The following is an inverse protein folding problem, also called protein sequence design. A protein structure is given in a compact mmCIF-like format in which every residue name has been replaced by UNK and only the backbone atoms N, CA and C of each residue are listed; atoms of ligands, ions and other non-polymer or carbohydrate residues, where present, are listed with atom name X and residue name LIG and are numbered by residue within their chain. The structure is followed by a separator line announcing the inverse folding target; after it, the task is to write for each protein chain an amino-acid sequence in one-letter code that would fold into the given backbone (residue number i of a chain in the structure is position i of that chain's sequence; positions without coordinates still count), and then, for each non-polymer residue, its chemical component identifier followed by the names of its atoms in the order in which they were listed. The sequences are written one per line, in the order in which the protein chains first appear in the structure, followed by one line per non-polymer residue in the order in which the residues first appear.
data_IF_232563505056
#
_entry.id   IF_232563505056
#
_cell.length_a   1.000
_cell.length_b   1.000
_cell.length_c   1.000
_cell.angle_alpha   90.00
_cell.angle_beta   90.00
_cell.angle_gamma   90.00
#
_symmetry.space_group_name_H-M   'P 1'
#
loop_
_entity.id
_entity.type
_entity.pdbx_description
1 polymer ?
#
# COMPACT_ATOMS: atom_id res chain seq x y z
N UNK A 1 -10.06 3.02 3.20
CA UNK A 1 -10.89 3.23 2.01
C UNK A 1 -10.52 3.80 0.85
N UNK A 2 -11.00 3.15 -0.24
CA UNK A 2 -10.01 3.09 -1.59
C UNK A 2 -9.46 4.18 -2.26
N UNK A 3 -8.15 3.65 -3.03
CA UNK A 3 -7.18 4.91 -2.26
C UNK A 3 -7.75 5.50 -3.94
N UNK A 4 -8.73 5.22 -5.08
CA UNK A 4 -9.15 6.08 -6.06
C UNK A 4 -9.69 7.26 -5.40
N UNK A 5 -10.77 6.88 -4.11
CA UNK A 5 -11.03 7.89 -3.50
C UNK A 5 -10.75 9.17 -2.73
N UNK A 6 -9.27 9.00 -2.46
CA UNK A 6 -8.76 9.61 -1.76
C UNK A 6 -7.99 10.12 -2.86
N UNK A 7 -8.06 10.55 -4.17
CA UNK A 7 -7.11 11.46 -5.26
C UNK A 7 -7.93 12.70 -5.11
N UNK A 8 -8.45 13.39 -4.30
CA UNK A 8 -8.86 14.57 -4.03
C UNK A 8 -7.99 15.99 -4.50
N UNK A 9 -6.97 15.46 -4.24
CA UNK A 9 -6.40 16.48 -5.22
C UNK A 9 -5.03 16.24 -5.69
N UNK A 10 -3.95 17.34 -6.65
CA UNK A 10 -2.89 16.45 -7.04
C UNK A 10 -1.84 16.20 -6.44
N UNK A 11 -1.35 16.69 -5.54
CA UNK A 11 -0.54 16.06 -4.72
C UNK A 11 -0.83 14.92 -4.18
N UNK A 12 -1.78 14.47 -3.79
CA UNK A 12 -2.51 13.05 -3.26
C UNK A 12 -2.41 12.36 -4.43
N UNK A 13 -3.34 12.99 -5.91
CA UNK A 13 -3.07 11.97 -6.42
C UNK A 13 -1.62 11.35 -7.34
N UNK A 14 -0.87 12.06 -7.31
CA UNK A 14 0.77 12.05 -7.50
C UNK A 14 1.16 10.70 -6.85
N UNK A 15 0.97 10.95 -5.35
CA UNK A 15 1.59 10.16 -4.47
C UNK A 15 1.19 8.64 -4.78
N UNK A 16 -0.54 8.59 -5.02
CA UNK A 16 -1.43 7.49 -5.13
C UNK A 16 -0.79 7.02 -6.38
N UNK A 17 -0.32 7.83 -7.64
CA UNK A 17 0.27 6.92 -8.98
C UNK A 17 1.44 6.39 -8.67
N UNK A 18 2.33 7.11 -7.65
CA UNK A 18 3.74 6.55 -7.14
C UNK A 18 3.52 5.34 -6.68
N UNK A 19 2.73 5.33 -5.40
CA UNK A 19 2.18 4.51 -4.60
C UNK A 19 1.97 3.26 -5.78
N UNK A 20 1.12 3.13 -6.77
CA UNK A 20 0.61 2.42 -7.97
C UNK A 20 2.06 1.26 -8.43
N UNK A 21 2.68 2.51 -9.19
CA UNK A 21 3.91 1.91 -10.22
C UNK A 21 5.00 1.38 -8.90
N UNK A 22 5.23 1.66 -7.81
CA UNK A 22 6.19 1.12 -7.44
C UNK A 22 5.84 -0.06 -6.59
N UNK A 23 4.47 -0.44 -6.65
CA UNK A 23 4.34 -1.94 -6.18
C UNK A 23 4.21 -2.65 -7.79
N UNK A 24 3.78 -2.01 -8.81
CA UNK A 24 3.87 -2.86 -9.86
C UNK A 24 5.29 -3.29 -10.20
N UNK A 25 5.87 -2.48 -9.92
CA UNK A 25 7.84 -2.35 -10.14
C UNK A 25 7.86 -3.77 -9.18
N UNK A 26 7.79 -4.26 -7.81
CA UNK A 26 8.20 -5.13 -7.29
C UNK A 26 7.27 -6.30 -7.36
N UNK A 27 6.01 -6.03 -8.05
CA UNK A 27 5.13 -7.24 -8.23
C UNK A 27 4.47 -7.20 -9.80
N UNK A 28 5.69 -7.10 -10.93
CA UNK A 28 5.26 -7.28 -12.22
C UNK A 28 4.03 -8.03 -12.95
N UNK A 29 3.94 -9.46 -11.90
CA UNK A 29 3.15 -9.93 -11.97
C UNK A 29 1.50 -9.25 -12.17
N UNK A 30 1.40 -8.59 -11.12
CA UNK A 30 0.59 -8.58 -10.34
C UNK A 30 -0.51 -7.22 -10.93
N UNK A 31 -1.84 -7.07 -10.80
CA UNK A 31 -2.69 -5.89 -11.79
C UNK A 31 -2.95 -5.54 -10.14
N UNK A 32 -3.07 -4.21 -9.82
CA UNK A 32 -3.29 -3.35 -8.89
C UNK A 32 -4.77 -2.46 -9.56
N UNK A 33 -5.44 -2.31 -8.08
CA UNK A 33 -6.70 -2.07 -8.13
C UNK A 33 -6.67 -0.84 -6.83
N UNK A 34 -7.18 0.31 -7.17
CA UNK A 34 -7.55 1.51 -6.44
C UNK A 34 -8.35 1.47 -5.86
N UNK A 35 -9.28 0.62 -6.35
CA UNK A 35 -11.08 0.30 -5.30
C UNK A 35 -10.84 -0.78 -4.92
N UNK A 36 -10.48 -1.59 -3.53
CA UNK A 36 -10.30 -3.05 -3.39
C UNK A 36 -11.96 -3.33 -2.78
N UNK A 37 -12.48 -2.14 -1.91
CA UNK A 37 -13.46 -2.57 -1.46
C UNK A 37 -14.69 -2.38 -2.37
N UNK A 38 -15.55 -3.36 -2.12
CA UNK A 38 -17.05 -3.38 -2.60
C UNK A 38 -17.98 -3.18 -1.26
N UNK A 39 -18.78 -3.15 -1.62
CA UNK A 39 -19.89 -3.55 -0.42
C UNK A 39 -20.78 -4.27 -0.27
N UNK A 40 -19.37 -5.57 1.08
CA UNK A 40 -20.04 -6.74 1.02
C UNK A 40 -19.36 -6.99 2.52
N UNK A 41 -20.03 -8.42 2.99
CA UNK A 41 -19.75 -8.23 4.42
C UNK A 41 -18.45 -9.18 4.90
N UNK A 42 -17.62 -9.50 3.60
CA UNK A 42 -16.67 -10.55 3.87
C UNK A 42 -15.53 -9.15 3.55
N UNK A 43 -15.54 -7.97 3.00
CA UNK A 43 -14.33 -7.08 3.15
C UNK A 43 -14.41 -5.97 4.18
N UNK A 44 -15.36 -5.75 4.87
CA UNK A 44 -15.72 -5.20 6.13
C UNK A 44 -15.38 -5.19 7.12
N UNK A 45 -14.43 -6.29 7.26
CA UNK A 45 -14.16 -6.43 8.46
C UNK A 45 -12.39 -6.27 8.34
N UNK A 46 -11.98 -6.09 7.05
CA UNK A 46 -10.70 -5.26 6.80
C UNK A 46 -10.71 -3.73 7.00
N UNK A 47 -12.04 -3.18 6.28
CA UNK A 47 -12.07 -1.48 6.39
C UNK A 47 -11.70 -1.04 7.02
N UNK A 48 -10.60 0.26 6.90
CA UNK A 48 -10.51 1.13 7.91
C UNK A 48 -10.90 2.43 7.11
N UNK A 49 -11.30 3.55 7.81
CA UNK A 49 -11.64 4.50 7.49
C UNK A 49 -10.30 5.83 7.34
N UNK A 50 -9.24 5.68 8.08
CA UNK A 50 -7.84 6.06 7.84
C UNK A 50 -6.87 5.82 6.79
N UNK A 51 -7.48 5.09 6.69
CA UNK A 51 -6.39 4.07 5.66
C UNK A 51 -6.33 4.21 4.09
N UNK A 52 -5.44 4.12 3.15
CA UNK A 52 -5.72 4.22 1.79
C UNK A 52 -5.29 3.26 1.46
N UNK A 53 -6.24 2.40 0.79
CA UNK A 53 -6.45 0.81 0.34
C UNK A 53 -6.06 0.90 -1.05
N UNK A 54 -5.43 -0.06 -1.41
CA UNK A 54 -5.36 -0.95 -3.12
C UNK A 54 -4.85 -2.19 -2.85
N UNK A 55 -5.23 -3.35 -3.90
CA UNK A 55 -4.68 -4.03 -3.86
C UNK A 55 -4.50 -4.97 -5.09
N UNK A 56 -3.14 -6.08 -5.18
CA UNK A 56 -2.29 -6.54 -6.17
C UNK A 56 -2.62 -7.81 -6.70
N UNK A 57 -3.49 -8.18 -7.58
CA UNK A 57 -4.16 -9.19 -7.73
C UNK A 57 -3.09 -10.13 -8.67
N UNK A 58 -2.55 -11.65 -8.35
CA UNK A 58 -2.28 -12.40 -8.97
C UNK A 58 -3.12 -13.11 -9.97
N UNK A 59 -2.52 -13.40 -11.01
CA UNK A 59 -3.00 -14.18 -12.30
C UNK A 59 -4.32 -16.06 -11.48
N UNK A 60 -3.43 -16.05 -10.27
CA UNK A 60 -3.72 -17.34 -9.68
C UNK A 60 -3.13 -17.04 -8.52
N UNK A 61 -3.13 -18.52 -7.75
CA UNK A 61 -2.34 -18.58 -7.24
C UNK A 61 -0.82 -18.71 -6.43
N UNK A 62 -0.40 -17.45 -5.74
CA UNK A 62 0.93 -17.34 -6.18
C UNK A 62 1.85 -18.00 -5.00
N UNK A 63 2.63 -19.46 -5.00
CA UNK A 63 3.33 -20.07 -3.86
C UNK A 63 4.16 -19.14 -3.42
N UNK A 64 4.88 -18.87 -3.91
CA UNK A 64 6.03 -17.62 -3.78
C UNK A 64 5.82 -16.81 -2.77
N UNK A 65 4.83 -15.71 -3.03
CA UNK A 65 3.90 -14.68 -1.88
C UNK A 65 2.61 -15.15 -1.26
N UNK A 66 2.45 -16.76 -1.08
CA UNK A 66 1.77 -17.32 -0.05
C UNK A 66 0.39 -16.61 -0.36
N UNK A 67 -0.24 -15.81 -1.20
CA UNK A 67 -1.63 -15.37 -1.64
C UNK A 67 -1.80 -15.16 -3.18
N UNK A 68 -3.28 -14.91 -3.27
CA UNK A 68 -3.62 -14.85 -4.47
C UNK A 68 -3.60 -13.57 -4.86
N UNK A 69 -4.25 -12.27 -3.67
CA UNK A 69 -3.63 -10.92 -3.85
C UNK A 69 -3.31 -10.30 -2.79
N UNK A 70 -3.04 -9.26 -2.34
CA UNK A 70 -2.08 -8.76 -1.22
C UNK A 70 -2.97 -7.56 -1.28
N UNK A 71 -3.22 -7.36 -0.30
CA UNK A 71 -3.97 -5.85 0.05
C UNK A 71 -3.15 -5.04 0.67
N UNK A 72 -2.84 -3.36 0.21
CA UNK A 72 -2.06 -2.91 0.91
C UNK A 72 -2.33 -1.74 1.62
N UNK A 73 -2.49 -1.08 2.89
CA UNK A 73 -3.18 -0.27 3.53
C UNK A 73 -1.79 1.00 4.39
N UNK A 74 -2.49 2.16 3.92
CA UNK A 74 -1.26 3.32 4.41
C UNK A 74 -2.28 3.71 5.30
N UNK A 75 -1.60 4.03 6.46
CA UNK A 75 -2.22 4.92 7.21
C UNK A 75 -1.69 6.29 7.18
N UNK A 76 -2.80 6.81 6.81
CA UNK A 76 -2.40 8.70 7.06
C UNK A 76 -2.46 9.35 8.04
N UNK A 77 -1.82 10.67 8.42
CA UNK A 77 -2.23 11.98 9.19
C UNK A 77 -2.08 12.89 8.36
N UNK A 78 -3.15 13.58 8.52
CA UNK A 78 -3.31 14.99 7.90
C UNK A 78 -2.36 16.14 8.71
N UNK A 79 -1.71 16.38 7.75
CA UNK A 79 -0.60 17.92 8.68
C UNK A 79 -1.84 19.03 8.07
N UNK A 80 -2.04 20.19 9.14
CA UNK A 80 -2.90 20.52 9.13
C UNK A 80 -1.54 21.84 8.34
N UNK A 81 -2.55 22.65 7.13
CA UNK A 81 -1.81 23.80 6.39
C UNK A 81 -0.26 23.27 4.97
N UNK A 82 -0.25 22.16 5.24
CA UNK A 82 0.49 21.47 3.90
C UNK A 82 -0.24 20.65 2.77
N UNK A 83 -1.52 20.44 3.40
CA UNK A 83 -2.45 19.39 2.22
C UNK A 83 -1.75 18.52 1.79
N UNK A 84 -0.73 17.82 2.33
CA UNK A 84 -0.05 16.97 2.26
C UNK A 84 -0.11 15.71 3.43
N UNK A 85 -0.64 14.67 3.48
CA UNK A 85 -0.56 13.48 4.41
C UNK A 85 0.77 13.30 4.70
N UNK A 86 1.03 12.52 5.64
CA UNK A 86 2.02 12.12 6.56
C UNK A 86 1.81 10.42 6.66
N UNK A 87 2.63 9.37 6.05
CA UNK A 87 2.07 8.08 6.27
C UNK A 87 3.20 8.13 7.93
N UNK A 88 1.73 7.40 8.17
CA UNK A 88 1.97 6.77 9.60
C UNK A 88 2.37 5.27 10.18
N UNK A 89 2.09 4.49 9.00
CA UNK A 89 2.22 2.98 8.78
C UNK A 89 1.92 2.60 7.67
N UNK A 90 2.15 1.18 7.52
CA UNK A 90 1.56 0.34 6.39
C UNK A 90 1.51 -1.19 6.79
N UNK A 91 0.41 -1.51 6.75
CA UNK A 91 0.32 -3.13 6.71
C UNK A 91 -0.30 -3.82 5.08
N UNK A 92 0.47 -4.76 4.84
CA UNK A 92 0.25 -5.57 3.56
C UNK A 92 -0.02 -6.60 4.22
N UNK A 93 -1.57 -7.07 3.60
CA UNK A 93 -2.46 -8.50 3.73
C UNK A 93 -1.62 -9.32 2.50
N UNK A 94 -1.62 -10.84 2.80
CA UNK A 94 -1.74 -11.68 1.68
C UNK A 94 -3.28 -12.20 2.16
N UNK A 95 -3.79 -12.56 0.53
CA UNK A 95 -5.35 -12.92 1.24
C UNK A 95 -5.74 -14.22 0.32
N UNK A 96 -6.37 -14.70 0.59
CA UNK A 96 -6.62 -15.58 -0.43
C UNK A 96 -8.38 -15.17 -0.78
N UNK A 97 -9.34 -16.07 -1.36
CA UNK A 97 -10.57 -15.37 -2.00
C UNK A 97 -11.30 -14.79 -0.73
N UNK A 98 -11.35 -15.59 0.58
CA UNK A 98 -12.52 -15.08 1.84
C UNK A 98 -11.28 -15.73 2.98
N UNK A 99 -10.15 -14.89 2.92
CA UNK A 99 -9.01 -15.55 4.04
C UNK A 99 -7.97 -15.09 4.09
N UNK A 100 -7.27 -14.59 5.14
CA UNK A 100 -5.87 -13.63 5.49
C UNK A 100 -5.27 -14.93 5.53
N UNK A 101 -4.16 -15.05 5.01
CA UNK A 101 -3.11 -15.95 5.50
C UNK A 101 -1.77 -15.67 5.75
N UNK A 102 -1.29 -14.12 6.04
CA UNK A 102 -0.64 -13.56 6.66
C UNK A 102 -0.64 -12.33 5.98
N UNK A 103 -0.13 -10.93 7.43
CA UNK A 103 0.01 -9.99 7.13
C UNK A 103 1.47 -8.84 8.12
N UNK A 104 1.62 -8.65 6.89
CA UNK A 104 3.05 -7.81 7.70
C UNK A 104 3.01 -6.12 8.07
N UNK A 105 3.07 -5.55 9.00
CA UNK A 105 2.59 -4.51 9.92
C UNK A 105 4.13 -3.30 10.09
N UNK A 106 4.44 -2.43 9.86
CA UNK A 106 5.44 -1.37 10.18
C UNK A 106 5.02 -1.39 11.51
N UNK A 107 3.83 -1.20 11.99
CA UNK A 107 4.12 -0.88 13.50
C UNK A 107 3.87 -2.16 14.10
N UNK A 108 5.22 -2.38 14.83
CA UNK A 108 5.78 -3.58 15.28
C UNK A 108 7.04 -4.03 14.76
N UNK A 109 7.04 -4.86 14.10
CA UNK A 109 8.67 -6.04 14.28
C UNK A 109 8.26 -5.90 12.35
N UNK A 110 8.08 -5.71 11.60
CA UNK A 110 7.82 -5.61 10.49
C UNK A 110 8.13 -6.74 9.77
N UNK A 111 7.79 -7.98 10.54
CA UNK A 111 7.71 -9.57 10.43
C UNK A 111 6.08 -9.80 9.68
N UNK A 112 6.10 -10.52 9.05
CA UNK A 112 4.64 -11.50 8.39
C UNK A 112 4.27 -12.00 9.93
N UNK A 113 2.96 -12.31 9.97
CA UNK A 113 2.18 -13.43 10.90
C UNK A 113 1.16 -13.65 10.68
N UNK A 114 0.93 -14.82 10.38
CA UNK A 114 -0.41 -15.64 10.40
C UNK A 114 -0.22 -17.25 9.98
N UNK A 115 -0.73 -17.53 9.23
CA UNK A 115 -0.88 -19.38 9.04
C UNK A 115 0.05 -19.79 8.04
N UNK A 116 0.54 -19.10 7.32
CA UNK A 116 1.21 -19.42 5.46
C UNK A 116 2.15 -18.06 5.63
N UNK A 117 3.15 -17.79 6.24
CA UNK A 117 3.97 -16.53 5.71
C UNK A 117 4.85 -17.06 4.29
N UNK A 118 5.46 -15.65 3.71
CA UNK A 118 6.06 -15.41 2.66
C UNK A 118 7.14 -15.97 3.12
N UNK A 119 8.02 -16.51 2.01
CA UNK A 119 9.40 -17.02 2.25
C UNK A 119 10.57 -15.91 2.43
N UNK A 120 11.62 -16.29 3.01
CA UNK A 120 12.42 -14.62 3.55
C UNK A 120 12.52 -13.78 2.57
N UNK A 121 12.62 -14.45 1.42
CA UNK A 121 13.14 -13.44 0.22
C UNK A 121 11.83 -12.61 0.01
N UNK A 122 10.85 -13.13 0.14
CA UNK A 122 9.76 -12.35 -0.25
C UNK A 122 9.53 -10.88 1.13
N UNK A 123 9.78 -11.30 1.79
CA UNK A 123 9.84 -10.65 3.30
C UNK A 123 10.40 -9.17 2.84
N UNK A 124 12.16 -9.96 2.82
CA UNK A 124 12.79 -8.39 2.57
C UNK A 124 12.36 -8.00 1.28
N UNK A 125 11.95 -8.35 0.23
CA UNK A 125 10.91 -7.26 -0.54
C UNK A 125 9.91 -6.40 -0.20
N UNK A 126 9.00 -7.44 0.54
CA UNK A 126 8.26 -6.44 1.42
C UNK A 126 8.42 -5.23 2.57
N UNK A 127 9.33 -5.77 2.97
CA UNK A 127 10.35 -4.72 3.64
C UNK A 127 10.80 -3.41 3.04
N UNK A 128 10.91 -3.83 1.91
CA UNK A 128 12.00 -3.05 0.93
C UNK A 128 10.48 -2.34 0.26
N UNK A 129 9.59 -2.27 0.05
CA UNK A 129 8.28 -1.70 -0.37
C UNK A 129 7.94 -0.94 0.47
N UNK A 130 7.72 -1.47 1.51
CA UNK A 130 7.29 -0.18 2.84
C UNK A 130 8.13 0.90 3.34
N UNK A 131 9.73 0.73 2.77
CA UNK A 131 10.51 1.42 3.19
C UNK A 131 10.18 2.40 2.18
N UNK A 132 10.10 1.91 0.66
CA UNK A 132 10.50 3.15 -0.34
C UNK A 132 9.20 3.69 -0.27
N UNK A 133 7.52 2.94 0.20
CA UNK A 133 6.40 3.88 0.90
C UNK A 133 6.60 4.59 1.43
N UNK A 134 7.17 4.96 2.34
CA UNK A 134 7.71 6.03 3.22
C UNK A 134 8.35 6.86 2.95
N UNK A 135 9.33 7.01 1.86
CA UNK A 135 9.88 7.56 0.96
C UNK A 135 8.76 8.66 -0.04
N UNK A 136 8.10 7.69 -0.49
CA UNK A 136 7.23 7.96 -1.29
C UNK A 136 6.04 9.59 -0.55
N UNK A 137 5.99 9.34 1.12
CA UNK A 137 5.20 10.49 1.43
C UNK A 137 6.14 11.22 2.16
N UNK A 138 7.35 10.81 2.02
CA UNK A 138 8.46 12.18 2.51
C UNK A 138 8.85 13.36 1.69
N UNK A 139 8.64 12.60 0.43
CA UNK A 139 9.65 13.49 -0.80
C UNK A 139 8.51 14.62 -0.09
N UNK A 140 9.43 16.49 -0.76
CA UNK A 140 8.68 17.72 -0.43
C UNK A 140 7.76 17.32 -1.95
N UNK A 141 6.52 17.82 -1.79
CA UNK A 141 5.72 18.23 -3.51
C UNK A 141 6.29 18.66 -4.46
N UNK A 142 5.90 17.63 -5.79
CA UNK A 142 6.61 18.22 -7.38
C UNK A 142 6.23 19.53 -7.28
N UNK A 143 5.54 20.29 -7.20
CA UNK A 143 4.92 21.84 -7.48
C UNK A 143 6.23 22.67 -6.80
N UNK A 144 6.49 22.34 -5.30
CA UNK A 144 7.62 23.07 -5.08
C UNK A 144 8.63 22.71 -5.56
N UNK A 145 9.26 22.22 -6.29
CA UNK A 145 10.71 21.26 -6.89
C UNK A 145 10.19 22.42 -8.25
N UNK A 146 9.55 22.99 -8.76
CA UNK A 146 9.62 23.66 -9.90
C UNK A 146 10.56 24.86 -9.86
N UNK A 147 10.72 25.28 -8.02
CA UNK A 147 11.82 26.26 -7.70
C UNK A 147 13.04 25.57 -8.34
N UNK A 148 13.64 26.73 -8.87
CA UNK A 148 15.17 26.85 -9.25
C UNK A 148 16.42 25.85 -8.43
N UNK A 149 15.94 25.24 -7.20
CA UNK A 149 16.92 24.83 -6.77
C UNK A 149 17.75 23.82 -7.01
N UNK A 150 17.56 23.66 -8.03
CA UNK A 150 18.71 23.61 -8.94
C UNK A 150 19.90 23.88 -8.68
N UNK A 151 19.69 25.29 -8.54
CA UNK A 151 20.70 25.60 -8.15
C UNK A 151 21.90 25.97 -7.21
#
# INVERSE_FOLDING_TARGET
MNAADQARNLELAQAIASVAALCRRHFPDARANLTPWRDDPQTRAWAEQESLDLSLHFPGWNPRNQCRSMLVQLRLATVPDSGRPRLLGVTIRGLTYDSERWRLATVGDWQPSGTHPPSPVVVDRLQLVCRELFDVFARPPAAGDGSPRAA
#
